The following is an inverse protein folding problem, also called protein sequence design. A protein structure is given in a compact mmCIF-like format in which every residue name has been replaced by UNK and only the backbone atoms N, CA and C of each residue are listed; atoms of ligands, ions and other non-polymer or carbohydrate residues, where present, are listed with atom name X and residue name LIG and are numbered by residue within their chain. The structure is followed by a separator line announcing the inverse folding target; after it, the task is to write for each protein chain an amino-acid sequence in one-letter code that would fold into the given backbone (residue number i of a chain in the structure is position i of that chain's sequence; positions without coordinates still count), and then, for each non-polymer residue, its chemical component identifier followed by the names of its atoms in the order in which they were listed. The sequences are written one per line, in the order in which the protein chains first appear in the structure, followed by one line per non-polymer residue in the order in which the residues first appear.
data_IF_578635289365
#
_entry.id   IF_578635289365
#
_cell.length_a   1.000
_cell.length_b   1.000
_cell.length_c   1.000
_cell.angle_alpha   90.00
_cell.angle_beta   90.00
_cell.angle_gamma   90.00
#
_symmetry.space_group_name_H-M   'P 1'
#
loop_
_entity.id
_entity.type
_entity.pdbx_description
1 polymer ?
#
# COMPACT_ATOMS: atom_id res chain seq x y z
N UNK A 1 -2.66 -23.64 -17.59
CA UNK A 1 -1.55 -23.49 -18.32
C UNK A 1 -1.27 -21.66 -17.20
N UNK A 2 -0.61 -21.78 -15.89
CA UNK A 2 -1.20 -21.20 -15.06
C UNK A 2 0.26 -20.52 -14.17
N UNK A 3 0.78 -21.93 -14.31
CA UNK A 3 1.97 -21.81 -12.87
C UNK A 3 3.53 -21.07 -13.78
N UNK A 4 3.28 -20.82 -15.66
CA UNK A 4 4.84 -20.97 -16.07
C UNK A 4 4.96 -19.76 -15.95
N UNK A 5 3.93 -18.64 -15.54
CA UNK A 5 4.20 -16.87 -15.86
C UNK A 5 4.90 -16.32 -14.41
N UNK A 6 4.35 -17.27 -13.14
CA UNK A 6 5.05 -16.64 -11.51
C UNK A 6 6.76 -16.85 -11.84
N UNK A 7 7.05 -18.00 -12.30
CA UNK A 7 8.90 -18.97 -12.26
C UNK A 7 9.76 -17.61 -13.39
N UNK A 8 9.30 -16.58 -13.82
CA UNK A 8 10.37 -15.67 -14.60
C UNK A 8 10.93 -14.34 -13.35
N UNK A 9 9.78 -14.34 -12.55
CA UNK A 9 10.48 -12.90 -11.82
C UNK A 9 11.47 -14.18 -10.46
N UNK A 10 11.80 -15.15 -10.31
CA UNK A 10 12.64 -16.06 -9.49
C UNK A 10 13.67 -16.33 -10.03
N UNK A 11 13.38 -16.67 -11.23
CA UNK A 11 15.03 -17.08 -12.06
C UNK A 11 16.10 -16.76 -12.19
N UNK A 12 16.37 -15.77 -12.01
CA UNK A 12 18.02 -15.15 -12.01
C UNK A 12 18.62 -15.78 -10.85
N UNK A 13 17.86 -16.31 -9.49
CA UNK A 13 19.16 -16.83 -9.04
C UNK A 13 18.75 -18.67 -8.48
N UNK A 14 20.19 -19.22 -8.93
CA UNK A 14 19.96 -20.88 -9.07
C UNK A 14 19.74 -21.38 -7.87
N UNK A 15 18.95 -22.16 -7.15
CA UNK A 15 19.17 -23.35 -6.26
C UNK A 15 18.15 -24.49 -6.41
N UNK A 16 17.79 -25.71 -6.03
CA UNK A 16 17.63 -26.50 -5.39
C UNK A 16 16.00 -26.77 -4.33
N UNK A 17 15.98 -25.59 -4.38
CA UNK A 17 14.90 -24.94 -2.68
C UNK A 17 13.54 -24.55 -3.12
N UNK A 18 13.18 -24.91 -4.84
CA UNK A 18 12.34 -23.97 -5.73
C UNK A 18 10.63 -24.18 -5.25
N UNK A 19 10.42 -25.19 -4.15
CA UNK A 19 8.92 -25.19 -3.87
C UNK A 19 9.19 -23.89 -2.72
N UNK A 20 8.89 -24.36 -1.53
CA UNK A 20 9.05 -23.57 -0.42
C UNK A 20 9.69 -21.85 -0.58
N UNK A 21 10.69 -21.81 -1.64
CA UNK A 21 11.28 -20.55 -1.27
C UNK A 21 10.12 -19.86 -2.04
N UNK A 22 9.20 -20.17 -2.94
CA UNK A 22 8.39 -20.02 -3.95
C UNK A 22 6.84 -19.29 -2.88
N UNK A 23 6.58 -20.04 -2.37
CA UNK A 23 5.60 -20.24 -1.31
C UNK A 23 6.01 -19.34 -0.66
N UNK A 24 6.79 -19.17 0.45
CA UNK A 24 7.23 -17.67 1.03
C UNK A 24 7.51 -17.06 0.62
N UNK A 25 7.66 -16.64 -0.37
CA UNK A 25 7.64 -15.66 -1.33
C UNK A 25 6.48 -14.51 -1.95
N UNK A 26 5.54 -15.71 -2.36
CA UNK A 26 3.65 -15.62 -2.11
C UNK A 26 3.50 -14.94 -1.12
N UNK A 27 3.91 -15.82 0.02
CA UNK A 27 3.19 -15.16 1.45
C UNK A 27 3.57 -14.01 1.87
N UNK A 28 4.84 -13.51 1.69
CA UNK A 28 5.71 -12.69 2.02
C UNK A 28 4.38 -11.44 1.48
N UNK A 29 4.75 -11.74 0.06
CA UNK A 29 4.00 -10.39 -1.08
C UNK A 29 2.59 -10.18 -0.71
N UNK A 30 1.46 -11.59 -0.51
CA UNK A 30 0.63 -11.15 0.12
C UNK A 30 0.68 -10.53 1.34
N UNK A 31 1.25 -10.76 2.40
CA UNK A 31 1.55 -9.87 3.40
C UNK A 31 1.64 -8.23 3.19
N UNK A 32 2.61 -8.03 2.49
CA UNK A 32 2.52 -6.82 1.90
C UNK A 32 1.15 -6.16 1.30
N UNK A 33 0.41 -6.98 0.35
CA UNK A 33 -0.68 -6.41 -0.11
C UNK A 33 -1.52 -6.35 0.98
N UNK A 34 -2.39 -7.34 1.72
CA UNK A 34 -2.72 -6.76 3.41
C UNK A 34 -2.27 -5.76 4.02
N UNK A 35 -0.71 -5.29 4.56
CA UNK A 35 -0.58 -4.39 4.88
C UNK A 35 -0.97 -3.27 4.21
N UNK A 36 -1.02 -2.77 3.06
CA UNK A 36 -1.69 -1.94 2.29
C UNK A 36 -2.72 -1.32 2.41
N UNK A 37 -3.48 -2.07 2.43
CA UNK A 37 -4.98 -2.12 2.46
C UNK A 37 -5.73 -1.90 3.65
N UNK A 38 -4.50 -2.71 4.55
CA UNK A 38 -5.38 -2.21 6.08
C UNK A 38 -4.87 -0.83 6.46
N UNK A 39 -3.64 -0.20 5.82
CA UNK A 39 -3.02 0.91 6.12
C UNK A 39 -3.97 1.57 5.08
N UNK A 40 -4.24 2.07 3.89
CA UNK A 40 -5.20 2.87 3.28
C UNK A 40 -6.44 2.95 4.18
N UNK A 41 -7.06 2.15 4.44
CA UNK A 41 -8.34 1.77 5.40
C UNK A 41 -8.15 2.87 6.72
N UNK A 42 -7.07 2.83 7.81
CA UNK A 42 -7.27 3.16 8.70
C UNK A 42 -6.92 4.58 8.63
N UNK A 43 -5.98 5.13 7.27
CA UNK A 43 -5.18 6.31 7.34
C UNK A 43 -6.53 7.18 6.80
N UNK A 44 -7.45 6.71 5.79
CA UNK A 44 -8.69 7.54 5.30
C UNK A 44 -10.07 7.66 6.52
N UNK A 45 -9.82 6.43 7.40
CA UNK A 45 -10.83 6.42 8.28
C UNK A 45 -10.30 7.61 9.15
N UNK A 46 -8.85 7.55 9.86
CA UNK A 46 -7.93 8.93 10.26
C UNK A 46 -8.12 10.20 9.62
N UNK A 47 -8.11 10.53 8.43
CA UNK A 47 -8.61 11.72 7.82
C UNK A 47 -9.23 11.85 7.49
N UNK A 48 -10.61 11.26 8.12
CA UNK A 48 -12.28 11.82 7.96
C UNK A 48 -12.36 12.86 9.47
N UNK A 49 -11.63 12.56 10.01
CA UNK A 49 -11.61 12.89 11.76
C UNK A 49 -11.90 14.66 11.34
N UNK A 50 -12.44 15.65 11.76
CA UNK A 50 -12.59 16.98 11.57
C UNK A 50 -11.25 17.91 11.99
N UNK A 51 -10.82 17.04 13.19
CA UNK A 51 -9.15 17.69 13.60
C UNK A 51 -8.02 17.74 12.83
N UNK A 52 -8.20 15.72 11.70
CA UNK A 52 -7.20 15.31 10.85
C UNK A 52 -7.48 16.66 9.52
N UNK A 53 -8.87 17.26 9.06
CA UNK A 53 -9.22 17.56 8.30
C UNK A 53 -8.29 19.14 8.36
N UNK A 54 -8.65 19.68 9.44
CA UNK A 54 -8.39 21.19 9.56
C UNK A 54 -6.46 20.88 9.15
N UNK A 55 -6.00 19.60 10.12
CA UNK A 55 -4.19 19.30 9.86
C UNK A 55 -3.71 19.20 8.31
N UNK A 56 -4.53 19.01 7.91
CA UNK A 56 -4.45 18.88 6.29
C UNK A 56 -4.63 19.66 5.76
N UNK A 57 -5.32 20.63 5.87
CA UNK A 57 -5.50 22.09 5.09
C UNK A 57 -4.37 23.35 5.14
N UNK A 58 -4.37 23.01 6.72
CA UNK A 58 -2.64 24.01 7.12
C UNK A 58 -1.75 23.60 5.98
N UNK A 59 -1.14 22.42 5.76
CA UNK A 59 -0.55 21.68 4.59
C UNK A 59 -1.27 21.94 2.81
N UNK A 60 -2.12 23.04 2.51
CA UNK A 60 -2.65 23.25 1.67
C UNK A 60 -3.20 21.98 1.00
N UNK A 61 -3.76 21.65 1.36
CA UNK A 61 -5.30 20.23 1.08
C UNK A 61 -6.22 20.95 1.45
N UNK A 62 -6.36 21.52 0.08
CA UNK A 62 -7.75 22.49 -0.41
C UNK A 62 -9.05 21.50 0.24
N UNK A 63 -8.92 20.15 -0.50
CA UNK A 63 -10.52 19.26 -0.14
C UNK A 63 -10.20 18.46 0.43
N UNK A 64 -9.92 18.34 1.83
CA UNK A 64 -9.63 17.32 2.38
C UNK A 64 -10.86 15.81 2.12
N UNK A 65 -12.05 16.48 1.76
CA UNK A 65 -12.62 15.35 1.16
C UNK A 65 -12.78 14.00 0.10
N UNK A 66 -11.76 15.10 -0.65
CA UNK A 66 -11.48 14.37 -2.31
C UNK A 66 -9.85 13.36 -1.72
N UNK A 67 -9.32 14.13 -0.75
CA UNK A 67 -8.52 12.96 -0.32
C UNK A 67 -8.66 11.94 0.28
N UNK A 68 -9.55 11.84 1.07
CA UNK A 68 -10.70 10.74 1.89
C UNK A 68 -11.10 10.08 0.69
N UNK A 69 -11.60 10.59 -0.06
CA UNK A 69 -12.21 9.84 -1.36
C UNK A 69 -11.04 8.68 -2.37
N UNK A 70 -10.05 9.71 -2.47
CA UNK A 70 -9.12 9.57 -3.24
C UNK A 70 -8.64 8.33 -2.35
N UNK A 71 -8.35 7.89 -1.07
CA UNK A 71 -7.27 6.66 -0.43
C UNK A 71 -8.50 5.68 -0.50
N UNK A 72 -10.09 5.93 -0.89
CA UNK A 72 -10.64 4.52 -1.01
C UNK A 72 -10.68 4.43 -2.30
N UNK A 73 -10.56 5.42 -3.17
CA UNK A 73 -10.70 4.92 -4.55
C UNK A 73 -8.95 4.34 -4.52
N UNK A 74 -7.75 4.29 -4.08
CA UNK A 74 -6.64 3.95 -3.82
C UNK A 74 -6.79 2.38 -3.48
N UNK A 75 -7.53 2.57 -2.62
CA UNK A 75 -7.73 0.84 -1.40
C UNK A 75 -8.52 -0.15 -2.64
N UNK A 76 -9.48 0.39 -3.36
CA UNK A 76 -10.08 -0.27 -4.58
C UNK A 76 -9.03 -0.80 -5.67
N UNK A 77 -8.03 0.21 -6.42
CA UNK A 77 -7.28 -0.23 -6.92
C UNK A 77 -6.44 -1.20 -6.57
N UNK A 78 -5.54 -0.74 -5.43
CA UNK A 78 -4.59 -1.59 -4.83
C UNK A 78 -5.27 -3.40 -4.48
N UNK A 79 -6.85 -3.27 -4.06
CA UNK A 79 -7.10 -4.45 -4.08
C UNK A 79 -7.02 -5.21 -5.87
N UNK A 80 -7.58 -4.62 -6.37
CA UNK A 80 -8.04 -5.49 -7.66
C UNK A 80 -6.56 -5.75 -8.26
N UNK A 81 -5.26 -4.93 -8.45
CA UNK A 81 -4.06 -5.31 -8.53
C UNK A 81 -3.64 -6.49 -7.83
N UNK A 82 -3.99 -6.45 -6.30
CA UNK A 82 -3.40 -7.27 -5.74
C UNK A 82 -4.23 -8.84 -6.24
N UNK A 83 -5.47 -8.66 -6.49
CA UNK A 83 -6.57 -10.11 -7.08
C UNK A 83 -5.98 -10.36 -8.77
N UNK A 84 -5.48 -9.30 -9.22
CA UNK A 84 -4.31 -10.01 -10.88
C UNK A 84 -3.13 -10.33 -10.75
N UNK A 85 -3.12 -10.15 -9.31
CA UNK A 85 -1.18 -10.44 -9.16
C UNK A 85 -1.34 -12.13 -8.81
N UNK A 86 -0.05 -12.78 -8.98
CA UNK A 86 0.65 -13.62 -8.77
C UNK A 86 0.31 -13.72 -7.04
N UNK A 87 -0.49 -15.01 -6.35
CA UNK A 87 0.02 -15.11 -4.89
C UNK A 87 -1.35 -14.05 -4.36
N UNK A 88 -2.89 -14.36 -4.86
CA UNK A 88 -3.87 -13.87 -4.33
C UNK A 88 -3.88 -13.81 -2.87
N UNK A 89 -4.14 -12.44 -1.94
CA UNK A 89 -3.98 -12.41 -0.88
C UNK A 89 -5.25 -12.76 -0.21
N UNK A 90 -5.68 -13.54 0.87
CA UNK A 90 -6.93 -13.92 1.58
C UNK A 90 -7.96 -13.28 1.08
N UNK A 91 -8.65 -13.44 0.91
CA UNK A 91 -9.99 -12.28 0.71
C UNK A 91 -10.25 -11.51 2.18
N UNK A 92 -10.31 -10.18 1.53
CA UNK A 92 -9.98 -9.11 2.48
C UNK A 92 -10.89 -8.92 3.34
N UNK A 93 -12.32 -9.55 3.26
CA UNK A 93 -13.86 -9.66 4.43
C UNK A 93 -12.99 -10.84 5.22
N UNK A 94 -12.21 -11.59 4.76
CA UNK A 94 -11.66 -12.46 5.93
C UNK A 94 -10.29 -11.90 7.14
N UNK A 95 -10.02 -10.50 6.77
CA UNK A 95 -9.11 -9.45 7.11
C UNK A 95 -9.46 -8.87 8.66
N UNK A 96 -10.84 -8.65 8.79
CA UNK A 96 -11.07 -7.67 9.90
C UNK A 96 -12.59 -8.01 10.56
N UNK A 97 -12.55 -7.90 11.85
CA UNK A 97 -12.70 -7.19 12.46
C UNK A 97 -12.08 -7.27 14.05
N UNK A 98 -10.86 -6.58 14.71
CA UNK A 98 -10.56 -6.63 16.05
C UNK A 98 -8.89 -5.95 15.76
N UNK A 99 -8.33 -5.71 14.97
CA UNK A 99 -6.85 -4.84 15.25
C UNK A 99 -7.33 -3.34 14.79
N UNK A 100 -8.04 -2.93 14.61
CA UNK A 100 -8.32 -1.42 14.36
C UNK A 100 -7.31 -0.92 15.69
N UNK A 101 -5.86 -0.59 15.10
CA UNK A 101 -5.11 -0.04 16.23
C UNK A 101 -5.98 1.60 16.43
N UNK A 102 -5.78 2.09 17.71
CA UNK A 102 -6.22 3.07 18.05
C UNK A 102 -6.16 4.11 17.22
N UNK A 103 -6.94 5.32 17.00
CA UNK A 103 -7.24 6.11 15.85
C UNK A 103 -5.75 7.14 16.41
N UNK A 104 -4.99 7.13 16.12
CA UNK A 104 -3.67 8.33 15.50
C UNK A 104 -3.92 9.12 15.53
N UNK A 105 -4.91 10.11 15.57
CA UNK A 105 -5.30 11.19 14.84
C UNK A 105 -3.88 12.15 15.00
N UNK A 106 -3.36 12.21 15.87
CA UNK A 106 -1.41 12.89 16.07
C UNK A 106 -0.69 12.52 14.56
N UNK A 107 -0.64 11.34 14.62
CA UNK A 107 0.25 10.27 14.01
C UNK A 107 -0.05 9.85 12.43
N UNK A 108 -0.61 11.34 11.93
CA UNK A 108 -1.21 11.01 10.57
C UNK A 108 0.33 10.89 9.38
N UNK A 109 0.91 11.66 10.08
CA UNK A 109 2.63 12.02 9.25
C UNK A 109 2.99 10.99 9.54
N UNK A 110 3.00 10.07 10.09
CA UNK A 110 3.26 8.47 10.33
C UNK A 110 2.59 7.26 9.55
N UNK A 111 1.67 7.45 9.31
CA UNK A 111 0.96 7.37 8.92
C UNK A 111 0.97 6.85 7.28
N UNK A 112 1.13 8.27 6.53
CA UNK A 112 1.30 8.38 5.28
C UNK A 112 3.09 7.70 4.76
N UNK A 113 3.76 8.14 5.94
CA UNK A 113 5.07 7.58 5.42
C UNK A 113 5.31 5.82 5.64
N UNK A 114 4.60 5.48 6.54
CA UNK A 114 4.69 3.82 6.35
C UNK A 114 3.32 3.33 5.30
N UNK A 115 2.74 4.14 4.91
CA UNK A 115 2.03 3.67 3.61
C UNK A 115 2.89 3.83 2.38
N UNK A 116 3.77 4.99 2.46
CA UNK A 116 4.86 5.16 1.22
C UNK A 116 5.77 4.15 1.37
N UNK A 117 6.53 3.74 2.55
CA UNK A 117 7.33 2.88 3.02
C UNK A 117 6.89 1.44 2.33
N UNK A 118 5.28 1.01 2.66
CA UNK A 118 4.63 -0.63 2.25
C UNK A 118 4.89 -0.65 0.60
N UNK A 119 4.46 0.76 -0.04
CA UNK A 119 4.54 0.48 -1.37
C UNK A 119 5.96 0.64 -2.33
N UNK A 120 6.87 1.34 -1.54
CA UNK A 120 7.96 1.19 -2.04
C UNK A 120 8.77 -0.18 -2.11
N UNK A 121 8.11 -0.77 -1.05
CA UNK A 121 8.38 -2.59 -0.68
C UNK A 121 7.46 -3.49 -1.93
N UNK A 122 6.21 -2.81 -2.20
CA UNK A 122 5.69 -3.46 -3.11
C UNK A 122 6.30 -3.18 -4.66
N UNK A 123 6.63 -2.16 -4.69
CA UNK A 123 7.68 -1.88 -5.91
C UNK A 123 8.94 -2.84 -6.38
N UNK A 124 9.56 -3.11 -5.14
CA UNK A 124 10.81 -3.78 -5.42
C UNK A 124 10.09 -5.32 -5.19
N UNK A 125 9.66 -5.56 -4.74
CA UNK A 125 9.28 -6.89 -4.87
C UNK A 125 8.56 -7.41 -6.21
N UNK A 126 7.59 -6.49 -6.51
CA UNK A 126 7.21 -7.02 -7.89
C UNK A 126 7.89 -6.32 -8.75
N UNK A 127 9.10 -5.89 -8.74
CA UNK A 127 9.91 -5.32 -9.95
C UNK A 127 9.54 -5.33 -11.27
N UNK A 128 8.42 -4.48 -11.55
CA UNK A 128 6.97 -4.23 -12.70
C UNK A 128 8.30 -3.70 -13.56
N UNK A 129 8.31 -3.83 -15.03
CA UNK A 129 9.46 -3.07 -16.06
C UNK A 129 8.87 -1.70 -15.81
N UNK A 130 10.20 -0.70 -15.80
CA UNK A 130 10.15 0.52 -16.10
C UNK A 130 9.42 0.93 -16.73
N UNK A 131 8.68 2.63 -16.83
CA UNK A 131 7.96 3.09 -17.02
C UNK A 131 6.67 1.99 -17.66
N UNK A 132 6.32 0.86 -17.12
CA UNK A 132 5.00 0.61 -17.33
C UNK A 132 3.73 1.13 -16.46
N UNK A 133 2.74 1.24 -17.02
CA UNK A 133 1.33 1.84 -15.83
C UNK A 133 1.79 1.23 -14.40
N UNK A 134 1.82 -0.45 -13.84
CA UNK A 134 2.19 -0.71 -12.84
C UNK A 134 3.37 0.02 -12.38
N UNK A 135 4.58 0.76 -12.50
CA UNK A 135 5.52 1.03 -12.46
C UNK A 135 5.25 1.96 -11.67
N UNK A 136 4.71 3.14 -12.60
CA UNK A 136 4.45 4.57 -12.78
C UNK A 136 3.29 4.83 -11.46
N UNK A 137 2.53 3.72 -10.87
CA UNK A 137 1.83 4.36 -10.54
C UNK A 137 2.09 3.71 -9.12
N UNK A 138 2.58 2.68 -9.00
CA UNK A 138 3.42 2.24 -7.39
C UNK A 138 4.30 3.35 -7.09
N UNK A 139 5.31 3.99 -7.66
CA UNK A 139 6.37 4.74 -7.67
C UNK A 139 5.50 6.51 -7.24
N UNK A 140 4.39 6.50 -8.01
CA UNK A 140 3.76 7.83 -7.68
C UNK A 140 3.13 7.69 -6.44
N UNK A 141 2.54 6.22 -5.96
CA UNK A 141 2.00 6.26 -4.60
C UNK A 141 3.04 6.40 -3.47
N UNK A 142 4.27 5.96 -4.03
CA UNK A 142 5.33 5.95 -2.98
C UNK A 142 5.90 7.47 -2.49
N UNK A 143 5.90 8.27 -4.00
CA UNK A 143 5.98 10.18 -3.85
C UNK A 143 4.78 10.80 -3.19
N UNK A 144 3.84 10.33 -3.33
CA UNK A 144 3.08 11.14 -2.65
C UNK A 144 2.38 11.17 -1.79
N UNK A 145 2.32 9.72 -0.77
CA UNK A 145 2.41 9.47 0.47
C UNK A 145 3.56 9.80 1.60
N UNK A 146 4.84 9.96 1.24
CA UNK A 146 5.80 10.36 1.17
C UNK A 146 6.14 11.82 1.76
N UNK A 147 5.75 13.00 0.43
CA UNK A 147 5.10 14.26 0.08
C UNK A 147 4.08 14.27 1.22
N UNK A 148 3.58 13.87 1.74
CA UNK A 148 2.31 14.09 2.22
C UNK A 148 2.93 14.07 4.18
N UNK A 149 3.52 12.86 4.41
CA UNK A 149 4.57 12.88 5.50
C UNK A 149 5.24 13.85 5.99
N UNK A 150 6.08 14.46 5.12
CA UNK A 150 6.49 15.55 5.36
C UNK A 150 6.39 16.92 5.63
N UNK A 151 5.02 16.96 4.80
CA UNK A 151 4.31 18.45 4.76
C UNK A 151 4.07 18.11 6.32
N UNK A 152 3.52 17.18 6.68
CA UNK A 152 2.86 17.11 7.83
C UNK A 152 3.42 17.18 8.77
N UNK A 153 4.94 16.77 8.78
CA UNK A 153 5.86 16.84 10.36
C UNK A 153 6.65 18.35 9.66
N UNK A 154 6.54 18.98 8.97
CA UNK A 154 6.57 20.26 8.59
C UNK A 154 5.99 21.31 9.38
N UNK A 155 4.56 21.00 9.60
CA UNK A 155 4.38 21.90 10.34
C UNK A 155 3.48 21.90 11.98
N UNK A 156 4.35 20.73 12.49
CA UNK A 156 4.40 20.98 13.99
C UNK A 156 5.58 21.95 14.32
#
# INVERSE_FOLDING_TARGET
MTAQRCVLAARSGRSEGGVEGADAACQALRGLWVRVLVQLRELGQSCATPAAQQRLRRIGVRRPDVLVDGLAGEFRRTHQLAAMGCCLPPAIEALVPGAIAPRDEDGLDRGFEALSASYAQLLDRLAPPPGSHRHNWLESRVRVHLARAEALRGVL
#
